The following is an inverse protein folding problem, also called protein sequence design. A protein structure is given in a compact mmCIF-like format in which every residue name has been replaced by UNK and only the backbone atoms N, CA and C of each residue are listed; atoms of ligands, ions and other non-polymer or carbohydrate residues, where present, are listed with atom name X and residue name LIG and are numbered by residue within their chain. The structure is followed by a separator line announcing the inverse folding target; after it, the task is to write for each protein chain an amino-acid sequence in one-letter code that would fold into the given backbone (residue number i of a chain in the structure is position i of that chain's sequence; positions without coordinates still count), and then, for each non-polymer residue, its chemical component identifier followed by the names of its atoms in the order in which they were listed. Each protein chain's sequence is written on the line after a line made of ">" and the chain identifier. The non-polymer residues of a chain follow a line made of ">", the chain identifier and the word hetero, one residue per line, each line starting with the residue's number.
data_IF_189812170314
#
_entry.id   IF_189812170314
#
_cell.length_a   1.000
_cell.length_b   1.000
_cell.length_c   1.000
_cell.angle_alpha   90.00
_cell.angle_beta   90.00
_cell.angle_gamma   90.00
#
_symmetry.space_group_name_H-M   'P 1'
#
loop_
_entity.id
_entity.type
_entity.pdbx_description
1 polymer ?
#
# COMPACT_ATOMS: atom_id res chain seq x y z
N UNK A 1 9.03 36.69 44.45
CA UNK A 1 7.69 35.80 44.43
C UNK A 1 7.52 35.42 42.91
N UNK A 2 7.44 36.82 41.95
CA UNK A 2 7.18 36.89 40.70
C UNK A 2 8.32 36.03 39.53
N UNK A 3 9.30 36.15 39.42
CA UNK A 3 10.41 34.89 38.86
C UNK A 3 10.05 33.59 39.64
N UNK A 4 9.71 33.14 40.35
CA UNK A 4 9.15 31.67 40.40
C UNK A 4 8.09 31.76 39.84
N UNK A 5 7.14 31.88 39.99
CA UNK A 5 5.77 32.01 38.94
C UNK A 5 5.98 32.02 37.44
N UNK A 6 6.55 32.71 37.29
CA UNK A 6 6.73 32.82 35.73
C UNK A 6 8.00 31.81 35.49
N UNK A 7 9.19 31.54 35.89
CA UNK A 7 9.62 29.63 36.08
C UNK A 7 8.58 28.56 35.82
N UNK A 8 7.77 28.80 36.58
CA UNK A 8 6.92 27.46 37.03
C UNK A 8 5.75 27.59 35.74
N UNK A 9 5.71 28.82 35.01
CA UNK A 9 4.05 29.02 34.12
C UNK A 9 5.42 28.41 32.83
N UNK A 10 6.43 28.49 32.89
CA UNK A 10 7.40 28.28 31.86
C UNK A 10 7.41 27.06 31.73
N UNK A 11 7.89 25.97 33.05
CA UNK A 11 8.06 24.63 32.93
C UNK A 11 6.31 24.04 32.27
N UNK A 12 5.53 24.49 33.11
CA UNK A 12 4.04 23.60 32.87
C UNK A 12 3.89 23.71 31.46
N UNK A 13 3.85 25.16 31.03
CA UNK A 13 3.79 25.28 29.47
C UNK A 13 4.67 24.06 28.28
N UNK A 14 5.51 23.57 28.85
CA UNK A 14 6.88 23.17 28.14
C UNK A 14 6.25 22.21 28.12
N UNK A 15 6.19 21.05 29.34
CA UNK A 15 5.64 20.11 29.75
C UNK A 15 4.11 19.76 29.12
N UNK A 16 3.04 20.27 29.16
CA UNK A 16 2.02 20.76 28.91
C UNK A 16 2.36 20.32 26.50
N UNK A 17 3.28 21.10 26.14
CA UNK A 17 3.62 21.19 25.32
C UNK A 17 4.25 20.10 24.13
N UNK A 18 5.08 20.07 25.04
CA UNK A 18 5.60 18.23 24.38
C UNK A 18 4.39 17.17 24.80
N UNK A 19 3.68 17.45 25.74
CA UNK A 19 2.68 16.08 26.04
C UNK A 19 1.77 15.90 24.35
N UNK A 20 1.25 17.47 24.64
CA UNK A 20 0.47 17.52 23.16
C UNK A 20 0.94 17.08 22.39
N UNK A 21 1.84 17.11 21.79
CA UNK A 21 2.97 16.80 20.93
C UNK A 21 3.23 15.49 20.57
N UNK A 22 3.58 14.94 21.61
CA UNK A 22 3.59 13.42 21.54
C UNK A 22 2.57 12.60 21.39
N UNK A 23 1.48 13.05 22.07
CA UNK A 23 0.27 12.37 21.57
C UNK A 23 -0.80 12.81 20.50
N UNK A 24 -0.74 13.95 19.83
CA UNK A 24 -0.35 14.18 18.68
C UNK A 24 0.49 13.17 17.60
N UNK A 25 1.75 13.50 17.59
CA UNK A 25 2.09 12.42 17.07
C UNK A 25 1.92 10.63 17.15
N UNK A 26 1.60 9.82 18.17
CA UNK A 26 1.46 9.08 18.35
C UNK A 26 -0.42 8.23 17.53
N UNK A 27 -1.16 9.47 17.54
CA UNK A 27 -2.58 9.71 17.06
C UNK A 27 -2.32 8.66 15.31
N UNK A 28 -1.39 10.08 15.10
CA UNK A 28 -1.18 10.08 13.57
C UNK A 28 -0.21 8.84 13.18
N UNK A 29 0.86 8.30 13.73
CA UNK A 29 0.99 7.09 13.60
C UNK A 29 -0.03 5.93 13.52
N UNK A 30 -0.79 5.54 14.83
CA UNK A 30 -1.81 4.78 15.02
C UNK A 30 -2.49 4.41 13.58
N UNK A 31 -3.16 5.76 13.31
CA UNK A 31 -3.74 6.15 12.38
C UNK A 31 -3.38 5.88 10.98
N UNK A 32 -2.17 6.51 10.27
CA UNK A 32 -1.43 5.80 9.59
C UNK A 32 -0.92 3.96 9.29
N UNK A 33 -0.64 3.60 10.67
CA UNK A 33 -1.00 2.06 10.87
C UNK A 33 -2.21 1.64 10.32
N UNK A 34 -3.48 1.58 10.73
CA UNK A 34 -4.57 0.96 10.51
C UNK A 34 -4.79 1.80 9.19
N UNK A 35 -4.27 2.78 8.75
CA UNK A 35 -4.88 3.03 6.79
C UNK A 35 -3.91 1.82 6.43
N UNK A 36 -2.39 1.78 6.84
CA UNK A 36 -1.72 1.45 5.72
C UNK A 36 -1.54 -0.42 5.83
N UNK A 37 -1.85 -0.77 7.37
CA UNK A 37 -1.77 -2.09 7.54
C UNK A 37 -3.15 -2.62 7.48
N UNK A 38 -3.76 -3.00 6.26
CA UNK A 38 -5.37 -3.23 6.60
C UNK A 38 -5.50 -4.60 6.38
N UNK A 39 -4.92 -5.77 6.28
CA UNK A 39 -4.60 -7.61 6.30
C UNK A 39 -4.40 -7.56 7.91
N UNK A 40 -4.82 -8.70 8.88
CA UNK A 40 -4.14 -8.98 9.96
C UNK A 40 -2.40 -9.87 9.82
N UNK A 41 -2.39 -10.15 8.51
CA UNK A 41 -0.98 -10.72 8.39
C UNK A 41 -0.39 -10.78 7.10
N UNK A 42 0.62 -10.21 7.03
CA UNK A 42 1.64 -9.92 6.01
C UNK A 42 2.83 -11.25 5.98
N UNK A 43 2.56 -11.71 4.50
CA UNK A 43 3.59 -12.56 4.15
C UNK A 43 4.42 -12.04 2.94
N UNK A 44 5.42 -11.89 3.20
CA UNK A 44 6.40 -11.67 1.78
C UNK A 44 7.98 -11.51 1.71
N UNK A 45 8.20 -11.25 1.06
CA UNK A 45 9.98 -11.32 0.54
C UNK A 45 10.66 -10.00 0.41
N UNK A 46 11.45 -9.85 0.47
CA UNK A 46 12.35 -8.69 0.15
C UNK A 46 12.95 -8.65 -1.18
N UNK A 47 13.42 -10.00 -1.77
CA UNK A 47 13.95 -9.79 -3.12
C UNK A 47 13.21 -10.99 -3.96
N UNK A 48 13.00 -10.92 -5.33
CA UNK A 48 11.85 -12.05 -5.72
C UNK A 48 10.77 -11.73 -5.92
N UNK A 49 9.94 -12.95 -5.56
CA UNK A 49 8.46 -13.32 -5.23
C UNK A 49 8.71 -14.42 -4.68
N UNK A 50 7.46 -14.81 -3.97
CA UNK A 50 6.89 -15.51 -2.85
C UNK A 50 6.69 -16.90 -4.02
N UNK A 51 7.17 -18.18 -3.81
CA UNK A 51 7.03 -19.62 -4.41
C UNK A 51 6.00 -19.85 -4.01
N UNK A 52 5.14 -20.04 -5.86
CA UNK A 52 4.28 -20.50 -5.84
C UNK A 52 2.79 -21.75 -5.28
N UNK A 53 3.58 -22.72 -4.73
CA UNK A 53 3.49 -23.53 -3.97
C UNK A 53 2.84 -22.89 -2.52
N UNK A 54 3.86 -22.15 -1.93
CA UNK A 54 4.21 -21.32 -0.70
C UNK A 54 2.44 -20.93 -0.76
N UNK A 55 2.95 -19.87 -2.16
CA UNK A 55 1.60 -18.67 -2.04
C UNK A 55 0.14 -19.31 -1.97
N UNK A 56 0.15 -20.51 -2.46
CA UNK A 56 -1.27 -21.29 -2.79
C UNK A 56 -1.23 -22.14 -1.09
N UNK A 57 -0.41 -22.38 -0.67
CA UNK A 57 -0.54 -23.29 0.95
C UNK A 57 -0.79 -22.08 1.88
N UNK A 58 -0.35 -20.37 1.59
CA UNK A 58 -0.58 -19.71 2.67
C UNK A 58 -2.50 -19.36 2.66
N UNK A 59 -2.95 -19.61 1.25
CA UNK A 59 -4.38 -19.20 0.96
C UNK A 59 -4.97 -19.82 1.31
N UNK A 60 -4.74 -21.18 1.57
CA UNK A 60 -5.64 -22.48 2.13
C UNK A 60 -5.47 -22.75 3.91
N UNK A 61 -5.00 -21.64 4.46
CA UNK A 61 -4.67 -21.79 6.15
C UNK A 61 -6.22 -21.55 6.56
N UNK A 62 -6.71 -22.64 7.26
CA UNK A 62 -7.48 -22.40 7.88
C UNK A 62 -8.14 -20.94 8.67
N UNK A 63 -9.15 -20.19 8.56
CA UNK A 63 -9.68 -19.31 9.05
C UNK A 63 -9.03 -17.54 8.37
N UNK A 64 -8.31 -18.27 7.31
CA UNK A 64 -8.76 -16.87 5.91
C UNK A 64 -9.30 -16.54 5.42
N UNK A 65 -10.41 -15.92 5.47
CA UNK A 65 -11.88 -15.19 4.63
C UNK A 65 -11.41 -14.88 3.60
N UNK A 66 -9.86 -13.52 3.39
CA UNK A 66 -10.03 -13.35 2.05
C UNK A 66 -8.18 -13.26 1.71
N UNK A 67 -7.52 -12.54 0.66
CA UNK A 67 -6.19 -12.44 0.26
C UNK A 67 -6.39 -11.23 -0.50
N UNK A 68 -4.99 -10.41 0.16
CA UNK A 68 -4.46 -9.16 -1.12
C UNK A 68 -2.81 -9.55 -1.47
N UNK A 69 -2.79 -9.48 -2.53
CA UNK A 69 -1.68 -9.71 -3.59
C UNK A 69 -0.78 -8.00 -4.02
N UNK A 70 0.56 -8.32 -3.98
CA UNK A 70 1.07 -6.88 -4.33
C UNK A 70 2.11 -7.75 -5.20
N UNK A 71 2.83 -7.07 -6.30
CA UNK A 71 4.26 -7.32 -7.05
C UNK A 71 4.58 -5.47 -7.06
N UNK A 72 5.77 -5.44 -6.87
CA UNK A 72 6.61 -4.22 -7.35
C UNK A 72 7.38 -4.14 -7.98
N UNK A 73 7.77 -3.65 -9.31
CA UNK A 73 8.21 -3.55 -10.19
C UNK A 73 9.25 -2.07 -10.47
N UNK A 74 10.40 -1.54 -11.44
CA UNK A 74 10.79 -0.36 -11.41
C UNK A 74 10.40 -0.15 -12.99
N UNK A 75 9.89 1.06 -13.38
CA UNK A 75 10.12 1.13 -14.92
C UNK A 75 10.73 2.50 -15.16
N UNK A 76 11.18 2.18 -16.36
CA UNK A 76 12.30 3.73 -16.45
C UNK A 76 11.84 4.45 -17.52
N UNK A 77 11.60 5.56 -17.37
CA UNK A 77 11.10 6.41 -18.86
C UNK A 77 11.71 7.65 -18.60
N UNK A 78 12.30 7.71 -19.77
CA UNK A 78 13.29 9.61 -19.78
C UNK A 78 14.56 9.75 -18.84
N UNK A 79 14.94 8.61 -18.60
CA UNK A 79 16.03 8.70 -17.05
C UNK A 79 15.67 8.36 -15.86
N UNK A 80 13.96 8.32 -15.78
CA UNK A 80 13.35 8.50 -14.22
C UNK A 80 12.72 7.33 -14.05
N UNK A 81 13.15 7.01 -12.89
CA UNK A 81 12.92 5.17 -12.13
C UNK A 81 11.95 5.67 -11.44
N UNK A 82 10.63 5.15 -11.70
CA UNK A 82 9.20 5.14 -11.43
C UNK A 82 9.19 3.25 -10.80
N UNK A 83 8.41 3.57 -9.54
CA UNK A 83 7.52 2.16 -9.00
C UNK A 83 6.66 1.95 -9.72
N UNK A 84 6.25 0.59 -10.44
CA UNK A 84 5.42 0.46 -10.80
C UNK A 84 4.40 -1.23 -9.59
N UNK A 85 3.88 -0.69 -9.25
CA UNK A 85 2.91 -1.85 -8.21
C UNK A 85 1.60 -2.02 -8.65
N UNK A 86 1.30 -3.16 -8.85
CA UNK A 86 0.54 -4.18 -9.46
C UNK A 86 -0.52 -4.52 -8.26
N UNK A 87 -1.38 -4.84 -8.21
CA UNK A 87 -2.17 -4.81 -6.52
C UNK A 87 -3.35 -5.69 -7.12
N UNK A 88 -3.40 -6.82 -6.42
CA UNK A 88 -5.24 -7.42 -6.05
C UNK A 88 -5.70 -7.10 -4.61
N UNK A 89 -6.46 -6.05 -4.72
CA UNK A 89 -7.04 -5.81 -3.22
C UNK A 89 -8.35 -7.12 -2.86
N UNK A 90 -8.44 -7.35 -1.74
CA UNK A 90 -9.13 -7.98 -1.22
C UNK A 90 -10.32 -7.18 -0.63
N UNK A 91 -11.63 -7.77 -1.03
CA UNK A 91 -13.01 -6.76 -0.39
C UNK A 91 -12.77 -6.14 0.62
N UNK A 92 -13.21 -4.71 0.88
CA UNK A 92 -12.56 -3.92 2.11
C UNK A 92 -11.29 -3.46 2.40
N UNK A 93 -10.43 -3.78 1.33
CA UNK A 93 -9.34 -3.00 1.44
C UNK A 93 -8.97 -2.18 1.07
N UNK A 94 -9.48 -1.26 0.13
CA UNK A 94 -10.23 -0.37 -0.62
C UNK A 94 -9.82 0.99 0.07
N UNK A 95 -10.16 0.98 1.54
CA UNK A 95 -10.04 1.90 2.50
C UNK A 95 -9.15 2.45 2.60
N UNK A 96 -7.99 1.62 2.73
CA UNK A 96 -6.49 1.76 3.40
C UNK A 96 -5.83 2.41 2.10
N UNK A 97 -6.46 3.02 0.75
CA UNK A 97 -5.59 3.89 -0.05
C UNK A 97 -6.51 5.07 -0.29
N UNK A 98 -5.94 6.15 0.37
CA UNK A 98 -6.98 7.86 0.41
C UNK A 98 -6.74 8.00 -1.03
N UNK A 99 -7.59 8.47 -1.64
CA UNK A 99 -7.66 8.99 -2.89
C UNK A 99 -8.16 10.41 -2.82
N UNK A 100 -7.27 11.36 -3.80
CA UNK A 100 -7.45 12.81 -3.02
C UNK A 100 -7.89 13.63 -4.04
N UNK A 101 -8.09 13.27 -5.76
CA UNK A 101 -8.61 13.38 -6.90
C UNK A 101 -9.97 13.45 -7.24
N UNK A 102 -10.73 12.50 -6.94
CA UNK A 102 -11.43 11.60 -7.44
C UNK A 102 -12.42 10.80 -6.39
N UNK A 103 -13.86 10.56 -6.57
CA UNK A 103 -14.79 9.92 -5.73
C UNK A 103 -14.46 8.29 -5.43
N UNK A 104 -13.86 7.91 -4.41
CA UNK A 104 -13.40 6.45 -4.20
C UNK A 104 -14.65 5.23 -4.86
N UNK A 105 -15.89 5.70 -5.14
CA UNK A 105 -17.04 5.25 -5.13
C UNK A 105 -16.89 4.79 -6.45
N UNK A 106 -16.12 6.20 -7.79
CA UNK A 106 -16.26 5.91 -9.45
C UNK A 106 -14.93 5.10 -9.22
N UNK A 107 -14.08 5.50 -8.93
CA UNK A 107 -12.50 5.05 -8.76
C UNK A 107 -12.32 3.50 -8.95
N UNK A 108 -12.95 2.77 -7.68
CA UNK A 108 -12.62 2.03 -7.53
C UNK A 108 -13.47 0.59 -8.21
N UNK A 109 -14.13 0.69 -8.68
CA UNK A 109 -14.85 -0.05 -10.07
C UNK A 109 -14.49 0.27 -11.60
N UNK A 110 -14.20 1.39 -11.83
CA UNK A 110 -12.90 1.41 -13.24
C UNK A 110 -11.88 1.05 -12.73
N UNK A 111 -11.18 1.04 -11.80
CA UNK A 111 -9.66 0.49 -11.72
C UNK A 111 -9.74 -1.08 -12.08
N UNK A 112 -11.09 -2.07 -11.11
CA UNK A 112 -10.36 -3.58 -11.41
C UNK A 112 -11.34 -3.83 -13.00
N UNK A 113 -12.10 -2.82 -13.69
CA UNK A 113 -13.17 -3.22 -15.01
C UNK A 113 -12.20 -2.57 -16.11
N UNK A 114 -11.40 -1.68 -16.16
CA UNK A 114 -10.67 -1.00 -17.21
C UNK A 114 -9.11 -1.22 -17.09
N UNK A 115 -8.76 -1.13 -18.12
CA UNK A 115 -7.10 -0.59 -18.21
C UNK A 115 -6.65 0.48 -17.16
N UNK A 116 -6.61 0.56 -16.63
CA UNK A 116 -6.72 2.30 -15.80
C UNK A 116 -5.66 2.13 -14.65
N UNK A 117 -4.98 3.25 -14.32
CA UNK A 117 -4.15 3.34 -13.27
C UNK A 117 -4.20 4.15 -12.18
N UNK A 118 -3.81 4.17 -11.24
CA UNK A 118 -3.64 5.70 -10.18
C UNK A 118 -2.28 5.76 -9.91
N UNK A 119 -1.72 7.27 -9.46
CA UNK A 119 -1.14 7.57 -9.56
C UNK A 119 -0.72 8.03 -8.06
N UNK A 120 0.77 8.02 -7.30
CA UNK A 120 0.96 8.59 -6.04
C UNK A 120 1.17 10.15 -6.20
N UNK A 121 0.82 10.61 -5.48
CA UNK A 121 0.73 12.34 -5.15
C UNK A 121 2.04 12.60 -5.21
N UNK A 122 3.29 11.98 -5.35
CA UNK A 122 4.48 12.49 -5.58
C UNK A 122 4.56 12.33 -7.31
N UNK A 123 4.33 11.49 -7.99
CA UNK A 123 4.54 10.73 -8.97
C UNK A 123 3.25 12.04 -9.99
N UNK A 124 2.24 12.20 -9.93
CA UNK A 124 1.15 13.56 -10.23
C UNK A 124 1.46 14.55 -9.94
N UNK A 125 2.22 14.93 -8.66
CA UNK A 125 2.87 16.39 -8.89
C UNK A 125 4.00 16.87 -9.58
N UNK A 126 5.41 15.63 -9.99
CA UNK A 126 6.58 16.48 -10.81
C UNK A 126 5.51 15.89 -12.43
N UNK A 127 4.95 15.24 -12.28
CA UNK A 127 4.56 14.86 -13.79
C UNK A 127 3.46 15.45 -14.40
N UNK A 128 3.10 16.77 -13.89
CA UNK A 128 1.43 17.27 -13.80
C UNK A 128 0.69 16.44 -14.05
N UNK A 129 0.20 15.40 -13.84
CA UNK A 129 -0.69 14.34 -13.92
C UNK A 129 -1.82 14.08 -12.65
N UNK A 130 -3.31 14.17 -13.14
CA UNK A 130 -4.12 13.62 -11.95
C UNK A 130 -5.25 12.70 -12.66
N UNK A 131 -6.18 13.06 -11.69
CA UNK A 131 -7.58 12.22 -12.47
C UNK A 131 -8.19 13.02 -13.85
N UNK A 132 -8.11 12.19 -14.81
CA UNK A 132 -8.71 12.14 -16.24
C UNK A 132 -7.76 12.38 -17.23
N UNK A 133 -6.48 12.62 -16.88
CA UNK A 133 -5.33 12.22 -17.66
C UNK A 133 -4.90 11.01 -17.92
N UNK A 134 -3.91 10.77 -18.87
CA UNK A 134 -3.52 10.00 -19.67
C UNK A 134 -1.83 9.45 -19.53
N UNK A 135 -1.25 8.28 -19.16
CA UNK A 135 -0.09 8.37 -19.42
C UNK A 135 0.63 6.95 -20.38
N UNK A 136 1.60 7.35 -20.89
CA UNK A 136 2.40 6.43 -21.69
C UNK A 136 3.51 5.50 -20.65
N UNK A 137 2.85 4.06 -20.51
CA UNK A 137 4.02 3.09 -19.69
C UNK A 137 5.02 2.32 -20.90
N UNK A 138 6.18 2.10 -20.26
CA UNK A 138 6.97 0.52 -21.11
C UNK A 138 5.89 -0.45 -20.74
N UNK A 139 5.70 -1.17 -20.69
CA UNK A 139 5.26 -2.67 -20.80
C UNK A 139 6.16 -4.02 -22.04
N UNK A 140 5.93 -5.08 -21.55
CA UNK A 140 6.27 -6.01 -22.14
C UNK A 140 5.98 -6.12 -23.58
N UNK A 141 4.76 -5.74 -23.91
CA UNK A 141 4.22 -5.70 -25.70
C UNK A 141 4.15 -4.34 -25.86
N UNK A 142 5.37 -3.23 -25.45
CA UNK A 142 5.63 -2.33 -25.83
C UNK A 142 4.64 -1.14 -24.78
N UNK A 143 5.25 0.65 -25.41
CA UNK A 143 4.31 1.48 -24.96
C UNK A 143 3.05 1.10 -25.19
N UNK A 144 2.38 1.57 -23.65
CA UNK A 144 1.00 1.65 -23.76
C UNK A 144 0.40 2.76 -23.22
N UNK A 145 -0.90 3.28 -23.09
CA UNK A 145 -1.33 4.17 -22.65
C UNK A 145 -2.42 4.06 -22.08
N UNK A 146 -2.43 4.09 -20.57
CA UNK A 146 -3.21 3.79 -19.24
C UNK A 146 -4.30 5.61 -18.83
N UNK A 147 -5.16 5.13 -18.72
CA UNK A 147 -5.95 6.42 -18.06
C UNK A 147 -5.60 6.60 -16.73
N UNK A 148 -5.74 7.67 -16.11
CA UNK A 148 -5.26 8.31 -14.73
C UNK A 148 -6.34 8.20 -14.05
N UNK A 149 -6.92 7.43 -13.19
CA UNK A 149 -8.14 7.50 -12.54
C UNK A 149 -8.36 9.00 -11.17
N UNK A 150 -7.05 8.36 -10.49
CA UNK A 150 -7.16 9.10 -9.68
C UNK A 150 -5.85 9.55 -8.96
N UNK A 151 -5.40 10.53 -8.09
CA UNK A 151 -4.35 10.44 -7.62
C UNK A 151 -4.58 10.20 -5.93
N UNK A 152 -3.84 8.96 -5.75
CA UNK A 152 -3.16 8.63 -4.17
C UNK A 152 -2.10 9.15 -3.44
N UNK A 153 -2.87 8.98 -2.13
CA UNK A 153 -2.00 9.42 -0.89
C UNK A 153 -0.76 8.80 -0.76
N UNK A 154 0.59 8.71 -1.38
CA UNK A 154 1.62 8.24 -0.63
C UNK A 154 2.44 8.77 1.04
N UNK A 155 2.52 8.31 1.63
CA UNK A 155 3.59 8.61 2.91
C UNK A 155 4.91 7.90 2.39
N UNK A 156 5.35 7.58 1.48
CA UNK A 156 6.54 7.36 0.95
C UNK A 156 7.02 8.51 -0.08
N UNK A 157 6.87 10.51 0.68
CA UNK A 157 7.59 11.29 -0.27
C UNK A 157 8.35 11.10 -1.45
N UNK A 158 8.95 10.04 -1.42
CA UNK A 158 10.38 9.82 -2.54
C UNK A 158 9.89 8.84 -3.48
N UNK A 159 8.58 8.07 -2.75
CA UNK A 159 8.41 7.39 -4.47
C UNK A 159 7.45 7.61 -5.23
N UNK A 160 7.88 8.25 -6.42
CA UNK A 160 7.13 7.92 -7.34
C UNK A 160 6.46 6.72 -8.13
N UNK A 161 5.62 6.72 -7.76
CA UNK A 161 4.35 5.18 -8.10
C UNK A 161 3.22 5.64 -9.05
N UNK A 162 3.63 4.46 -9.49
CA UNK A 162 1.96 4.00 -10.40
C UNK A 162 1.60 2.65 -10.17
N UNK A 163 0.31 2.23 -9.45
CA UNK A 163 -0.10 1.93 -9.19
C UNK A 163 -1.24 1.04 -10.35
N UNK A 164 -1.52 -0.39 -10.78
CA UNK A 164 -2.50 -0.61 -11.41
C UNK A 164 -3.02 -2.40 -10.69
N UNK A 165 -4.57 -2.60 -11.50
CA UNK A 165 -4.63 -3.84 -10.80
C UNK A 165 -4.07 -5.21 -11.31
N UNK A 166 -4.04 -5.71 -10.38
CA UNK A 166 -3.25 -7.36 -10.93
C UNK A 166 -3.28 -8.04 -12.31
N UNK A 167 -4.84 -7.71 -12.29
CA UNK A 167 -5.63 -8.05 -13.69
C UNK A 167 -4.98 -7.41 -15.10
N UNK A 168 -5.09 -5.77 -14.84
CA UNK A 168 -4.11 -4.89 -16.12
C UNK A 168 -2.66 -5.56 -15.91
N UNK A 169 -2.05 -5.93 -14.94
CA UNK A 169 -0.72 -6.40 -14.82
C UNK A 169 -0.18 -7.38 -15.68
N UNK A 170 -1.13 -8.27 -15.18
CA UNK A 170 -1.11 -9.82 -16.17
C UNK A 170 -1.42 -9.59 -17.91
N UNK A 171 -1.80 -8.62 -18.26
CA UNK A 171 -2.39 -8.21 -19.82
C UNK A 171 -1.36 -8.08 -20.36
N UNK A 172 -0.26 -7.01 -19.65
CA UNK A 172 1.10 -6.20 -20.33
C UNK A 172 2.08 -6.99 -20.02
N UNK A 173 2.30 -7.39 -18.89
CA UNK A 173 3.57 -7.75 -18.45
C UNK A 173 4.06 -9.02 -18.13
N UNK A 174 4.73 -9.83 -18.79
CA UNK A 174 5.12 -11.18 -18.58
C UNK A 174 5.92 -11.85 -17.20
N UNK A 175 5.48 -11.43 -15.84
CA UNK A 175 5.35 -11.75 -14.61
C UNK A 175 4.71 -11.85 -13.84
N UNK A 176 4.23 -12.79 -13.44
CA UNK A 176 3.49 -13.63 -12.80
C UNK A 176 3.76 -13.52 -11.45
N UNK A 177 4.89 -13.17 -11.12
CA UNK A 177 5.30 -12.89 -9.60
C UNK A 177 4.72 -11.98 -8.18
N UNK A 178 4.36 -12.37 -7.31
CA UNK A 178 3.63 -11.80 -6.47
C UNK A 178 5.45 -11.73 -5.21
N UNK A 179 5.23 -10.19 -4.31
CA UNK A 179 6.17 -9.81 -3.28
C UNK A 179 5.93 -10.29 -2.18
N UNK A 180 4.09 -9.68 -1.84
CA UNK A 180 3.56 -9.43 -0.37
C UNK A 180 2.50 -10.53 -0.80
N UNK A 181 1.94 -11.11 0.19
CA UNK A 181 0.44 -11.41 0.67
C UNK A 181 -0.10 -11.05 1.68
N UNK A 182 -1.60 -10.61 1.98
CA UNK A 182 -1.82 -10.01 2.94
C UNK A 182 -2.94 -10.72 3.37
N UNK A 183 -3.12 -11.63 4.13
CA UNK A 183 -4.35 -12.54 4.64
C UNK A 183 -5.21 -11.88 5.75
N UNK A 184 -6.24 -11.73 5.52
CA UNK A 184 -7.29 -11.18 5.94
C UNK A 184 -8.49 -12.42 6.94
N UNK A 185 -8.57 -12.55 7.89
CA UNK A 185 -8.84 -13.13 8.65
C UNK A 185 -10.39 -13.41 9.06
N UNK A 186 -11.30 -14.46 9.40
CA UNK A 186 -12.66 -14.69 9.67
C UNK A 186 -12.76 -14.23 11.22
N UNK A 187 -13.91 -13.55 12.04
CA UNK A 187 -13.56 -12.98 13.14
C UNK A 187 -13.49 -14.13 13.96
N UNK A 188 -12.56 -13.68 15.26
CA UNK A 188 -12.66 -14.54 15.93
C UNK A 188 -11.08 -15.31 16.09
N UNK A 189 -10.97 -15.58 14.45
CA UNK A 189 -9.37 -16.05 14.51
C UNK A 189 -8.23 -15.02 14.80
N UNK A 190 -7.26 -15.57 15.65
CA UNK A 190 -5.81 -15.45 16.22
C UNK A 190 -4.67 -15.45 14.86
N UNK A 191 -4.57 -14.15 14.94
CA UNK A 191 -3.30 -13.96 14.15
C UNK A 191 -2.34 -14.57 14.83
N UNK A 192 -1.75 -14.46 15.39
CA UNK A 192 -0.57 -15.49 16.28
C UNK A 192 -0.60 -16.68 15.97
N UNK A 193 -1.37 -17.30 15.70
CA UNK A 193 -1.71 -19.01 15.53
C UNK A 193 -1.43 -18.58 13.89
N UNK A 194 -1.78 -18.10 13.35
CA UNK A 194 -2.06 -17.99 11.71
C UNK A 194 -0.39 -17.56 11.37
N UNK A 195 0.06 -16.36 12.37
CA UNK A 195 1.49 -16.43 12.19
C UNK A 195 2.53 -17.34 12.16
N UNK A 196 2.01 -18.24 13.24
CA UNK A 196 2.83 -19.58 13.61
C UNK A 196 2.90 -20.60 12.37
N UNK A 197 1.70 -20.65 11.66
CA UNK A 197 1.50 -22.05 10.54
C UNK A 197 2.63 -21.25 9.07
N UNK A 198 2.23 -19.73 9.08
CA UNK A 198 3.13 -18.80 7.75
C UNK A 198 4.54 -19.31 8.22
N UNK A 199 4.95 -18.93 9.64
CA UNK A 199 6.46 -19.45 9.80
C UNK A 199 6.62 -20.84 9.29
N UNK A 200 5.96 -21.96 9.56
CA UNK A 200 6.14 -23.32 10.09
C UNK A 200 6.31 -23.74 7.86
N UNK A 201 5.04 -23.27 7.23
CA UNK A 201 5.74 -23.52 5.90
C UNK A 201 6.67 -22.51 5.04
N UNK A 202 7.16 -21.58 5.88
CA UNK A 202 7.78 -20.63 5.09
C UNK A 202 9.88 -21.32 5.31
N UNK A 203 9.64 -21.46 6.97
CA UNK A 203 10.55 -22.68 6.84
C UNK A 203 11.17 -23.81 6.55
N UNK A 204 10.54 -24.67 5.53
CA UNK A 204 10.67 -26.13 5.36
C UNK A 204 11.13 -25.72 3.50
N UNK A 205 11.46 -23.97 3.37
CA UNK A 205 11.78 -23.51 1.80
C UNK A 205 12.61 -23.00 1.83
N UNK A 206 13.67 -22.85 2.12
CA UNK A 206 14.92 -21.87 2.41
C UNK A 206 16.01 -22.58 2.16
#
# INVERSE_FOLDING_TARGET
>A
TGLAIVALAVALSATIGVSVMVDSFRGSVNRWLEQSLQADVYAGVQRGALDADLLEALRRIDGVEATSTSRRGWIEEAGVRTQLVAIRMAPGSYAGTEILDADPADVWPAWEAADAVLVSEPYGYYNEVGAGSRITLPTDAGPRDFDVLATYQSYDVNASAVMMSRATYDRYFDDDGVDTLGLYLEDGVSADNVVARVQALSAGRQ
#
